data_IF_214033566084
#
_entry.id   IF_214033566084
#
_cell.length_a   1.000
_cell.length_b   1.000
_cell.length_c   1.000
_cell.angle_alpha   90.00
_cell.angle_beta   90.00
_cell.angle_gamma   90.00
#
_symmetry.space_group_name_H-M   'P 1'
#
loop_
_entity.id
_entity.type
_entity.pdbx_description
1 polymer ?
#
# COMPACT_ATOMS: atom_id res chain seq x y z
N UNK A 1 -12.14 5.38 3.01
CA UNK A 1 -10.55 6.16 2.99
C UNK A 1 -9.83 6.02 2.13
N UNK A 2 -9.14 7.06 2.25
CA UNK A 2 -8.38 7.22 0.62
C UNK A 2 -6.75 7.98 1.52
N UNK A 3 -5.48 7.38 1.05
CA UNK A 3 -4.41 7.93 1.25
C UNK A 3 -3.65 9.05 0.18
N UNK A 4 -3.62 10.00 0.90
CA UNK A 4 -2.57 11.10 0.16
C UNK A 4 -1.00 10.30 -0.37
N UNK A 5 -0.34 10.45 -1.11
CA UNK A 5 0.66 10.51 -1.37
C UNK A 5 1.72 11.70 -2.76
N UNK A 6 2.62 10.68 -2.69
CA UNK A 6 3.92 11.38 -4.10
C UNK A 6 4.26 10.79 -4.79
N UNK A 7 4.73 10.80 -5.59
CA UNK A 7 5.87 9.65 -6.46
C UNK A 7 6.77 10.74 -6.89
N UNK A 8 8.16 10.05 -6.55
CA UNK A 8 9.04 10.49 -6.79
C UNK A 8 10.30 10.00 -7.54
N UNK A 9 11.69 10.80 -8.33
CA UNK A 9 12.30 10.32 -9.19
C UNK A 9 13.66 11.22 -8.62
N UNK A 10 14.66 10.95 -9.95
CA UNK A 10 16.26 11.47 -9.42
C UNK A 10 15.85 12.95 -9.29
N UNK A 11 14.65 14.01 -9.94
CA UNK A 11 14.17 14.97 -9.90
C UNK A 11 14.39 15.68 -8.98
N UNK A 12 13.91 14.94 -7.85
CA UNK A 12 13.31 15.42 -6.83
C UNK A 12 14.69 14.80 -5.09
N UNK A 13 15.71 14.37 -5.93
CA UNK A 13 16.90 14.08 -5.12
C UNK A 13 17.07 14.64 -4.03
N UNK A 14 17.60 14.15 -3.03
CA UNK A 14 17.31 14.91 -1.32
C UNK A 14 16.44 15.07 -0.74
N UNK A 15 15.09 15.17 -1.21
CA UNK A 15 14.18 14.95 -0.76
C UNK A 15 13.68 14.96 1.17
N UNK A 16 13.53 15.31 1.94
CA UNK A 16 13.16 14.80 3.32
C UNK A 16 11.47 14.27 3.26
N UNK A 17 12.08 13.10 3.80
CA UNK A 17 10.16 12.45 3.62
C UNK A 17 10.26 12.19 4.84
N UNK A 18 10.84 12.91 5.95
CA UNK A 18 10.62 12.70 7.00
C UNK A 18 9.49 13.91 7.54
N UNK A 19 9.73 14.63 6.71
CA UNK A 19 8.96 15.88 6.81
C UNK A 19 7.67 16.43 6.08
N UNK A 20 7.98 15.84 4.90
CA UNK A 20 7.16 15.88 3.30
C UNK A 20 5.70 15.13 3.73
N UNK A 21 4.78 15.86 4.21
CA UNK A 21 3.20 15.24 4.88
C UNK A 21 2.67 14.18 3.25
N UNK A 22 2.76 12.75 4.06
CA UNK A 22 1.82 12.30 2.87
C UNK A 22 2.26 10.56 3.31
N UNK A 23 1.07 9.93 3.22
CA UNK A 23 0.64 8.53 3.65
C UNK A 23 1.94 7.07 2.96
N UNK A 24 1.59 7.30 1.43
CA UNK A 24 2.62 6.91 0.98
C UNK A 24 3.68 7.44 0.11
N UNK A 25 4.51 6.77 -0.93
CA UNK A 25 5.40 6.94 -1.81
C UNK A 25 5.93 6.45 -2.77
N UNK A 26 5.86 6.69 -3.69
CA UNK A 26 5.75 5.46 -5.33
C UNK A 26 7.76 6.16 -5.38
N UNK A 27 9.01 5.34 -6.00
CA UNK A 27 9.74 6.02 -6.04
C UNK A 27 10.51 4.84 -6.96
N UNK A 28 10.42 5.95 -8.01
CA UNK A 28 11.53 5.44 -9.26
C UNK A 28 12.55 4.56 -8.66
N UNK A 29 12.60 3.42 -8.93
CA UNK A 29 13.02 2.41 -9.25
C UNK A 29 14.69 2.22 -10.30
N UNK A 30 13.85 2.04 -11.46
CA UNK A 30 14.53 1.59 -12.50
C UNK A 30 13.90 2.45 -14.14
N UNK A 31 14.48 2.33 -15.22
CA UNK A 31 14.34 2.60 -16.62
C UNK A 31 15.23 1.82 -17.68
N UNK A 32 14.37 1.33 -18.74
CA UNK A 32 14.36 0.29 -19.49
C UNK A 32 15.53 -0.58 -18.86
N UNK A 33 16.94 -1.39 -19.17
CA UNK A 33 17.47 -2.17 -19.07
C UNK A 33 19.15 -1.73 -18.26
N UNK A 34 19.29 -0.43 -18.05
CA UNK A 34 20.57 -0.05 -18.34
C UNK A 34 20.64 1.36 -17.01
N UNK A 35 19.42 1.98 -16.39
CA UNK A 35 19.63 2.81 -15.18
C UNK A 35 18.83 2.76 -14.47
N UNK A 36 19.69 2.52 -12.98
CA UNK A 36 18.95 2.81 -11.68
C UNK A 36 18.80 4.36 -11.28
N UNK A 37 17.72 4.56 -10.25
CA UNK A 37 17.52 6.16 -10.35
C UNK A 37 18.59 6.50 -8.71
N UNK A 38 19.74 7.18 -8.85
CA UNK A 38 21.05 6.98 -8.09
C UNK A 38 19.87 7.44 -6.69
N UNK A 39 19.40 8.14 -6.21
CA UNK A 39 18.64 8.27 -5.27
C UNK A 39 17.70 7.41 -4.21
N UNK A 40 17.60 6.09 -5.38
CA UNK A 40 16.44 5.28 -4.69
C UNK A 40 16.50 4.57 -3.51
N UNK A 41 17.81 4.39 -3.12
CA UNK A 41 18.47 3.23 -2.13
C UNK A 41 17.88 4.54 -0.95
N UNK A 42 18.21 5.42 -0.89
CA UNK A 42 18.25 7.00 0.02
C UNK A 42 16.54 7.25 0.47
N UNK A 43 16.32 7.26 -0.57
CA UNK A 43 14.63 7.87 -0.72
C UNK A 43 13.51 6.69 -0.10
N UNK A 44 13.91 5.48 -0.57
CA UNK A 44 13.33 4.29 -0.01
C UNK A 44 13.59 3.62 1.45
N UNK A 45 14.96 4.05 1.93
CA UNK A 45 14.94 3.82 3.17
C UNK A 45 14.18 5.03 3.79
N UNK A 46 14.26 6.16 4.23
CA UNK A 46 14.15 7.30 5.13
C UNK A 46 12.38 6.65 4.46
N UNK A 47 11.55 6.75 3.32
CA UNK A 47 10.12 6.14 3.49
C UNK A 47 9.72 5.31 4.37
N UNK A 48 11.02 4.41 4.07
CA UNK A 48 10.57 3.19 4.97
C UNK A 48 10.52 3.67 6.93
N UNK A 49 11.36 3.98 7.08
CA UNK A 49 12.16 4.60 8.29
C UNK A 49 10.49 5.47 8.75
N UNK A 50 10.34 6.02 8.09
CA UNK A 50 9.02 7.42 8.49
C UNK A 50 7.77 6.76 8.69
N UNK A 51 7.70 5.27 8.16
CA UNK A 51 6.52 4.34 8.68
C UNK A 51 5.46 4.72 7.09
N UNK A 52 5.95 5.49 6.26
CA UNK A 52 5.47 5.55 4.35
C UNK A 52 4.50 4.13 4.03
N UNK A 53 3.69 4.18 3.66
CA UNK A 53 3.25 3.08 2.69
C UNK A 53 4.06 3.28 1.43
N UNK A 54 5.49 1.52 0.63
CA UNK A 54 6.03 2.09 -0.33
C UNK A 54 5.68 1.58 -1.37
N UNK A 55 5.73 2.24 -1.90
CA UNK A 55 5.84 1.95 -4.25
C UNK A 55 7.53 2.08 -4.25
N UNK A 56 7.25 1.06 -5.78
CA UNK A 56 8.51 1.48 -6.27
C UNK A 56 7.94 1.19 -7.74
N UNK A 57 8.12 2.29 -9.29
CA UNK A 57 8.14 1.93 -10.58
C UNK A 57 8.87 1.52 -10.72
N UNK A 58 9.14 1.09 -12.37
CA UNK A 58 9.97 0.91 -13.52
C UNK A 58 9.10 1.64 -14.48
N UNK A 59 10.40 2.60 -15.07
CA UNK A 59 9.58 3.55 -16.32
C UNK A 59 9.71 2.73 -17.96
N UNK A 60 9.03 2.50 -18.34
CA UNK A 60 9.53 1.46 -19.48
C UNK A 60 9.79 1.94 -20.72
N UNK A 61 10.80 1.58 -21.25
CA UNK A 61 11.12 2.17 -22.60
C UNK A 61 10.99 1.39 -23.65
N UNK A 62 9.94 0.47 -23.83
CA UNK A 62 9.36 -0.35 -24.48
C UNK A 62 10.00 -1.32 -25.60
N UNK A 63 11.72 -1.64 -24.85
CA UNK A 63 12.44 -2.55 -25.35
C UNK A 63 11.86 -4.14 -25.15
N UNK A 64 12.61 -4.93 -24.88
CA UNK A 64 12.39 -6.26 -24.75
C UNK A 64 11.60 -6.48 -22.88
N UNK A 65 10.47 -6.72 -23.35
CA UNK A 65 9.64 -7.09 -22.22
C UNK A 65 10.16 -7.85 -21.07
N UNK A 66 10.80 -8.46 -21.13
CA UNK A 66 11.52 -9.85 -20.40
C UNK A 66 12.54 -9.43 -19.34
N UNK A 67 13.64 -8.60 -20.53
CA UNK A 67 14.87 -7.94 -19.95
C UNK A 67 13.94 -6.60 -18.94
N UNK A 68 13.48 -5.77 -19.52
CA UNK A 68 12.97 -4.67 -18.20
C UNK A 68 12.18 -5.32 -17.32
N UNK A 69 11.62 -6.94 -17.40
CA UNK A 69 10.76 -7.23 -15.99
C UNK A 69 12.39 -7.54 -15.02
N UNK A 70 13.31 -8.15 -15.41
CA UNK A 70 14.14 -8.82 -14.62
C UNK A 70 15.22 -7.68 -15.00
N UNK A 71 15.37 -6.49 -15.03
CA UNK A 71 16.08 -5.85 -14.53
C UNK A 71 15.74 -4.50 -13.60
N UNK A 72 13.96 -4.47 -13.92
CA UNK A 72 13.42 -4.16 -12.61
C UNK A 72 13.30 -5.13 -11.50
N UNK A 73 13.19 -6.42 -11.47
CA UNK A 73 12.76 -7.85 -10.28
C UNK A 73 14.72 -7.16 -9.71
N UNK A 74 15.75 -7.54 -10.28
CA UNK A 74 17.09 -7.49 -9.75
C UNK A 74 16.98 -6.42 -8.62
N UNK A 75 16.65 -5.47 -9.59
CA UNK A 75 16.73 -3.29 -8.25
C UNK A 75 15.77 -3.90 -7.67
N UNK A 76 14.76 -4.49 -7.45
CA UNK A 76 13.71 -4.50 -6.43
C UNK A 76 14.09 -5.35 -5.32
N UNK A 77 14.95 -6.30 -5.51
CA UNK A 77 15.34 -7.35 -4.61
C UNK A 77 14.33 -7.58 -3.21
N UNK A 78 14.66 -7.61 -2.04
CA UNK A 78 13.99 -8.00 -1.05
C UNK A 78 12.71 -6.96 -0.51
N UNK A 79 12.91 -6.15 -1.42
CA UNK A 79 11.55 -4.81 -1.53
C UNK A 79 10.41 -5.53 -2.52
N UNK A 80 10.34 -6.42 -3.19
CA UNK A 80 9.43 -7.24 -3.49
C UNK A 80 8.27 -7.91 -2.24
N UNK A 81 7.29 -7.94 -2.73
CA UNK A 81 6.64 -8.27 -0.83
C UNK A 81 6.32 -7.29 0.12
N UNK A 82 7.09 -5.97 -0.02
CA UNK A 82 7.15 -5.04 0.83
C UNK A 82 6.43 -3.87 0.18
N UNK A 83 7.02 -3.32 -0.88
CA UNK A 83 6.57 -1.91 -2.12
C UNK A 83 5.92 -2.63 -2.97
N UNK A 84 4.73 -1.97 -3.31
CA UNK A 84 3.78 -1.55 -4.24
C UNK A 84 4.75 -1.98 -5.73
N UNK A 85 4.56 -2.64 -6.29
CA UNK A 85 5.13 -2.99 -7.37
C UNK A 85 4.55 -2.11 -8.73
N UNK A 86 5.25 -0.96 -9.39
CA UNK A 86 4.36 -0.34 -10.60
C UNK A 86 5.01 -0.27 -11.78
N UNK A 87 4.31 -0.48 -13.18
CA UNK A 87 4.88 -0.01 -14.36
C UNK A 87 4.22 1.24 -14.38
N UNK A 88 5.13 2.52 -15.27
CA UNK A 88 4.73 3.23 -15.72
C UNK A 88 4.89 3.46 -17.13
N UNK A 89 3.96 3.03 -17.91
CA UNK A 89 3.97 3.14 -19.09
C UNK A 89 3.93 4.66 -20.24
N UNK A 90 4.45 5.00 -20.56
CA UNK A 90 4.16 6.09 -21.13
C UNK A 90 5.79 6.61 -22.86
N UNK A 91 5.29 7.63 -23.26
CA UNK A 91 5.24 7.83 -24.37
C UNK A 91 6.63 8.01 -24.55
N UNK A 92 6.95 8.55 -23.73
CA UNK A 92 8.78 9.32 -24.01
C UNK A 92 10.05 7.99 -23.85
N UNK A 93 10.53 8.15 -24.96
CA UNK A 93 11.45 7.08 -24.71
C UNK A 93 10.83 5.54 -25.30
N UNK A 94 9.72 5.18 -25.13
CA UNK A 94 8.91 4.26 -25.93
C UNK A 94 8.16 4.19 -27.28
N UNK A 95 9.14 3.24 -27.96
CA UNK A 95 8.70 2.73 -29.60
C UNK A 95 7.28 2.08 -29.50
N UNK A 96 7.45 1.53 -28.30
CA UNK A 96 6.15 0.48 -28.62
C UNK A 96 4.45 0.85 -27.47
N UNK A 97 4.94 2.02 -27.61
CA UNK A 97 3.67 3.48 -27.18
C UNK A 97 2.94 3.50 -27.86
N UNK A 98 1.70 3.21 -27.88
CA UNK A 98 0.65 3.67 -28.92
C UNK A 98 0.68 2.57 -30.28
N UNK A 99 1.92 1.51 -30.30
CA UNK A 99 1.77 0.56 -30.89
C UNK A 99 1.02 -0.52 -30.50
N UNK A 100 1.80 -1.28 -29.50
CA UNK A 100 1.44 -2.70 -28.89
C UNK A 100 1.33 -2.52 -27.34
N UNK A 101 0.60 -1.51 -26.77
CA UNK A 101 0.41 -0.63 -25.47
C UNK A 101 -0.29 -2.39 -24.62
N UNK A 102 -0.96 -2.39 -25.24
CA UNK A 102 -1.78 -4.19 -24.57
C UNK A 102 -1.15 -5.09 -24.33
N UNK A 103 -0.02 -6.09 -25.47
CA UNK A 103 0.59 -6.68 -25.36
C UNK A 103 1.69 -6.87 -24.52
N UNK A 104 2.41 -5.63 -24.34
CA UNK A 104 3.95 -5.32 -24.44
C UNK A 104 3.63 -5.08 -22.71
N UNK A 105 2.61 -4.48 -22.46
CA UNK A 105 1.89 -4.15 -20.77
C UNK A 105 1.61 -5.38 -19.99
N UNK A 106 0.52 -6.19 -20.60
CA UNK A 106 -0.19 -7.04 -20.23
C UNK A 106 0.99 -8.39 -19.87
N UNK A 107 2.12 -8.61 -21.01
CA UNK A 107 3.53 -9.75 -21.01
C UNK A 107 4.36 -9.30 -19.96
N UNK A 108 4.72 -8.24 -19.56
CA UNK A 108 5.34 -7.32 -18.51
C UNK A 108 4.69 -8.31 -17.14
N UNK A 109 3.74 -7.41 -17.28
CA UNK A 109 2.57 -7.48 -15.52
C UNK A 109 2.61 -9.48 -15.28
N UNK A 110 2.37 -9.25 -16.26
CA UNK A 110 2.42 -11.20 -16.05
C UNK A 110 3.59 -11.82 -15.63
N UNK A 111 4.78 -11.29 -16.67
CA UNK A 111 6.23 -11.86 -15.64
C UNK A 111 6.44 -11.85 -14.49
N UNK A 112 6.29 -10.43 -14.12
CA UNK A 112 6.18 -10.02 -12.87
C UNK A 112 5.72 -10.57 -11.76
N UNK A 113 4.33 -10.98 -12.28
CA UNK A 113 3.12 -11.38 -10.88
C UNK A 113 3.56 -12.98 -10.74
N UNK A 114 4.47 -13.82 -12.16
CA UNK A 114 4.16 -15.13 -12.66
C UNK A 114 5.94 -15.36 -11.54
N UNK A 115 6.65 -14.58 -11.41
CA UNK A 115 8.06 -14.31 -10.90
C UNK A 115 7.41 -13.92 -8.81
N UNK A 116 6.95 -13.30 -8.33
CA UNK A 116 6.66 -12.88 -7.36
C UNK A 116 5.44 -13.11 -6.70
N UNK A 117 4.79 -13.60 -7.47
CA UNK A 117 3.18 -14.08 -6.90
C UNK A 117 2.55 -12.07 -6.59
N UNK A 118 3.21 -11.17 -6.77
CA UNK A 118 2.61 -9.45 -6.75
C UNK A 118 2.21 -9.21 -8.06
N UNK A 119 1.19 -8.71 -7.93
CA UNK A 119 -0.37 -7.93 -9.43
C UNK A 119 1.08 -6.96 -8.88
N UNK A 120 1.23 -5.95 -10.36
CA UNK A 120 1.38 -5.00 -10.49
C UNK A 120 0.53 -3.83 -10.91
N UNK A 121 0.90 -2.74 -10.20
CA UNK A 121 -0.45 -1.48 -10.83
C UNK A 121 0.42 -0.54 -12.19
N UNK A 122 -0.37 -0.52 -12.88
CA UNK A 122 -0.02 0.44 -14.32
C UNK A 122 -0.15 1.49 -14.34
N UNK A 123 0.66 2.47 -14.24
CA UNK A 123 0.48 3.66 -14.01
C UNK A 123 0.88 3.89 -15.91
N UNK A 124 -0.34 5.24 -16.36
CA UNK A 124 -1.04 5.38 -17.18
C UNK A 124 -1.49 6.66 -17.38
N UNK A 125 -1.60 7.73 -18.24
CA UNK A 125 -2.23 8.59 -18.28
C UNK A 125 -3.85 8.61 -19.15
N UNK A 126 -4.81 9.12 -18.42
CA UNK A 126 -6.24 9.14 -18.71
C UNK A 126 -6.36 8.90 -20.11
N UNK A 127 -5.85 9.61 -20.92
CA UNK A 127 -6.05 9.37 -22.82
C UNK A 127 -5.92 8.25 -23.13
N UNK A 128 -5.13 7.77 -22.42
CA UNK A 128 -4.54 5.94 -22.83
C UNK A 128 -5.01 4.78 -22.13
N UNK A 129 -5.62 5.29 -20.91
CA UNK A 129 -6.14 4.32 -20.14
C UNK A 129 -7.12 3.58 -20.70
N UNK A 130 -8.36 3.35 -21.54
CA UNK A 130 -9.04 2.63 -22.37
C UNK A 130 -7.99 1.16 -23.10
N UNK A 131 -6.86 1.45 -23.22
CA UNK A 131 -5.81 0.17 -24.22
C UNK A 131 -5.75 -0.58 -22.85
N UNK A 132 -5.51 -0.44 -22.08
CA UNK A 132 -4.81 -0.95 -20.56
C UNK A 132 -5.79 -1.22 -19.65
N UNK A 133 -6.72 -0.80 -19.71
CA UNK A 133 -7.78 -1.42 -18.82
C UNK A 133 -8.56 -2.84 -19.10
N UNK A 134 -9.06 -4.28 -18.28
CA UNK A 134 -9.42 -5.11 -18.33
C UNK A 134 -8.05 -5.85 -18.89
N UNK A 135 -7.08 -5.75 -19.15
CA UNK A 135 -6.05 -6.41 -19.10
C UNK A 135 -5.42 -7.65 -18.42
N UNK A 136 -6.07 -7.55 -17.34
CA UNK A 136 -5.83 -8.96 -15.97
C UNK A 136 -6.43 -8.33 -14.74
N UNK A 137 -5.99 -8.92 -13.55
CA UNK A 137 -5.97 -8.52 -12.69
C UNK A 137 -4.79 -7.62 -11.95
N UNK A 138 -5.05 -6.32 -12.66
CA UNK A 138 -3.64 -5.27 -12.63
C UNK A 138 -4.37 -3.78 -12.06
N UNK A 139 -4.15 -3.26 -10.58
CA UNK A 139 -4.56 -2.05 -11.03
C UNK A 139 -4.08 -0.56 -11.69
N UNK A 140 -4.99 0.19 -11.94
CA UNK A 140 -4.80 1.40 -12.70
C UNK A 140 -4.46 2.50 -11.92
N UNK A 141 -2.98 3.08 -11.99
CA UNK A 141 -2.88 4.10 -12.01
C UNK A 141 -3.07 5.47 -12.73
N UNK A 142 -3.94 6.48 -12.67
CA UNK A 142 -4.28 7.45 -13.67
C UNK A 142 -3.60 8.92 -13.45
N UNK A 143 -3.01 9.13 -14.43
CA UNK A 143 -2.50 10.51 -14.38
C UNK A 143 -3.74 11.28 -15.15
N UNK A 144 -4.09 12.71 -14.46
CA UNK A 144 -4.82 13.13 -14.96
C UNK A 144 -5.31 14.68 -14.48
N UNK A 145 -5.10 15.41 -14.82
CA UNK A 145 -4.58 17.14 -14.40
C UNK A 145 -5.81 17.81 -14.32
N UNK A 146 -6.42 18.75 -13.69
CA UNK A 146 -6.78 19.84 -14.04
C UNK A 146 -6.66 20.79 -14.82
N UNK A 147 -5.11 21.14 -14.32
CA UNK A 147 -4.43 22.25 -15.11
C UNK A 147 -3.01 22.20 -14.35
N UNK A 148 -2.08 23.10 -14.84
CA UNK A 148 -0.67 22.74 -14.36
C UNK A 148 -0.33 23.82 -13.52
N UNK A 149 -1.13 24.38 -12.59
CA UNK A 149 -0.93 25.43 -11.75
C UNK A 149 -0.80 25.05 -10.52
N UNK A 150 -0.27 25.31 -9.41
CA UNK A 150 0.56 24.87 -8.14
C UNK A 150 -0.61 24.75 -7.36
N UNK A 151 -0.55 23.46 -6.81
CA UNK A 151 -1.92 23.23 -5.72
C UNK A 151 -1.04 22.64 -4.77
N UNK A 152 -2.17 22.09 -3.49
CA UNK A 152 -1.65 21.15 -2.38
C UNK A 152 -2.33 19.85 -2.67
N UNK A 153 -2.81 18.59 -1.74
CA UNK A 153 -3.75 17.72 -1.46
C UNK A 153 -4.82 18.44 -1.72
N UNK A 154 -5.73 17.95 -2.62
CA UNK A 154 -6.95 17.99 -2.45
C UNK A 154 -8.05 17.12 -2.40
N UNK A 155 -9.17 17.22 -1.13
CA UNK A 155 -9.96 16.58 -0.80
C UNK A 155 -10.59 15.77 -2.08
N UNK A 156 -11.17 16.31 -2.78
CA UNK A 156 -12.32 16.20 -4.00
C UNK A 156 -11.53 16.58 -5.20
N UNK A 157 -10.35 15.62 -5.53
CA UNK A 157 -9.83 16.51 -7.40
C UNK A 157 -10.47 16.29 -8.00
N UNK A 158 -10.34 17.28 -9.00
CA UNK A 158 -11.21 17.39 -10.41
C UNK A 158 -11.28 15.97 -10.99
N UNK A 159 -12.58 16.05 -11.67
CA UNK A 159 -13.42 14.90 -12.36
C UNK A 159 -12.67 13.30 -11.82
N UNK A 160 -12.79 13.27 -10.40
CA UNK A 160 -12.86 12.15 -9.72
C UNK A 160 -14.05 11.31 -9.80
N UNK A 161 -13.63 10.17 -9.35
CA UNK A 161 -15.30 9.14 -9.88
C UNK A 161 -15.59 8.78 -11.17
N UNK A 162 -15.11 9.73 -12.29
CA UNK A 162 -15.74 9.40 -13.27
C UNK A 162 -14.65 8.13 -14.12
N UNK A 163 -13.99 7.32 -13.55
CA UNK A 163 -13.74 6.16 -14.16
C UNK A 163 -12.95 5.48 -12.85
N UNK A 164 -13.00 4.15 -13.11
CA UNK A 164 -12.39 3.36 -11.76
C UNK A 164 -10.83 3.52 -12.21
N UNK A 165 -10.08 3.77 -10.71
CA UNK A 165 -8.36 3.14 -10.97
C UNK A 165 -8.67 3.24 -9.34
N UNK A 166 -7.40 2.93 -9.09
CA UNK A 166 -6.60 2.38 -7.87
C UNK A 166 -5.87 3.38 -7.48
N UNK A 167 -5.36 4.21 -8.08
CA UNK A 167 -4.55 5.28 -7.42
C UNK A 167 -4.65 6.16 -8.29
N UNK A 168 -4.42 7.49 -8.32
CA UNK A 168 -5.22 9.19 -9.61
C UNK A 168 -3.86 10.05 -9.01
N UNK A 169 -2.85 10.37 -9.88
CA UNK A 169 -1.83 11.32 -10.05
C UNK A 169 -3.05 12.78 -10.60
N UNK A 170 -2.82 13.54 -9.83
CA UNK A 170 -3.63 14.80 -10.31
C UNK A 170 -3.43 15.52 -10.44
N UNK A 171 -1.67 15.94 -10.15
CA UNK A 171 -1.13 17.37 -10.44
C UNK A 171 0.32 16.83 -10.65
N UNK A 172 1.01 17.11 -11.36
CA UNK A 172 2.92 17.66 -11.66
C UNK A 172 3.45 18.67 -10.68
N UNK A 173 2.34 19.80 -10.37
CA UNK A 173 3.07 21.02 -10.01
C UNK A 173 2.74 21.06 -8.28
N UNK A 174 2.67 19.80 -7.51
CA UNK A 174 2.20 20.05 -6.33
C UNK A 174 3.03 20.43 -5.38
N UNK A 175 2.74 21.36 -4.41
CA UNK A 175 3.71 22.22 -3.56
C UNK A 175 3.02 21.96 -2.08
N UNK A 176 4.30 21.22 -1.26
CA UNK A 176 3.70 20.85 -0.05
C UNK A 176 4.93 21.53 0.78
N UNK A 177 5.19 21.84 2.08
CA UNK A 177 5.94 21.79 3.29
C UNK A 177 6.82 20.49 3.09
N UNK A 178 7.99 21.25 3.43
CA UNK A 178 9.09 20.13 3.62
C UNK A 178 9.82 19.47 2.02
N UNK A 179 9.57 20.15 0.25
CA UNK A 179 10.31 20.34 -0.44
C UNK A 179 9.87 22.11 -1.13
N UNK A 180 10.94 22.21 -1.74
CA UNK A 180 11.00 23.84 -2.29
C UNK A 180 10.76 23.64 -3.90
N UNK A 181 10.20 22.56 -4.45
CA UNK A 181 9.97 22.25 -5.56
C UNK A 181 8.34 21.80 -5.98
N UNK A 182 8.52 21.66 -7.41
CA UNK A 182 6.98 20.40 -8.05
C UNK A 182 7.22 19.09 -7.22
N UNK A 183 6.00 18.60 -7.36
CA UNK A 183 6.01 17.06 -6.44
C UNK A 183 4.84 16.54 -7.52
N UNK A 184 4.39 15.62 -8.04
CA UNK A 184 3.64 14.40 -8.20
C UNK A 184 2.63 14.33 -6.74
N UNK A 185 0.96 14.66 -6.93
CA UNK A 185 0.33 14.62 -5.85
C UNK A 185 -0.83 13.47 -6.72
N UNK A 186 -0.69 12.29 -5.31
CA UNK A 186 -1.53 11.45 -5.92
C UNK A 186 -2.22 11.35 -4.61
N UNK A 187 -3.77 10.48 -5.15
CA UNK A 187 -4.74 9.87 -4.01
C UNK A 187 -4.96 8.23 -4.40
N UNK A 188 -4.72 7.79 -3.28
CA UNK A 188 -4.69 6.21 -3.42
C UNK A 188 -5.93 5.84 -2.52
N UNK A 189 -7.06 5.04 -3.72
CA UNK A 189 -8.12 4.71 -3.46
C UNK A 189 -8.46 3.34 -2.40
N UNK A 190 -7.65 3.57 -1.20
CA UNK A 190 -8.11 2.59 -0.33
C UNK A 190 -7.04 3.00 1.05
N UNK A 191 -6.96 1.78 2.48
CA UNK A 191 -6.48 2.14 3.51
C UNK A 191 -4.92 1.91 3.60
N UNK A 192 -4.28 1.85 4.54
CA UNK A 192 -3.13 0.72 4.86
C UNK A 192 -2.81 -0.42 4.42
N UNK A 193 -4.41 -0.80 4.43
CA UNK A 193 -4.35 -2.77 4.53
C UNK A 193 -4.69 -3.13 2.91
N UNK A 194 -5.39 -2.19 2.22
CA UNK A 194 -5.71 -2.23 0.94
C UNK A 194 -4.53 -1.96 0.11
N UNK A 195 -3.22 -1.13 0.22
CA UNK A 195 -1.96 -0.82 0.11
C UNK A 195 -1.09 -2.24 0.46
N UNK A 196 -1.44 -2.77 1.48
CA UNK A 196 -0.54 -3.96 1.81
C UNK A 196 -0.91 -4.98 1.04
N UNK A 197 -2.08 -4.99 0.72
CA UNK A 197 -2.66 -6.03 -0.34
C UNK A 197 -1.68 -5.89 -2.00
N UNK A 198 -1.49 -4.92 -2.56
CA UNK A 198 -0.95 -4.49 -3.99
C UNK A 198 0.35 -4.93 -3.44
N UNK A 199 1.07 -4.20 -2.19
CA UNK A 199 2.17 -4.86 -1.94
C UNK A 199 3.05 -6.38 -1.88
N UNK A 200 1.99 -7.01 -1.90
CA UNK A 200 2.20 -8.98 -1.57
C UNK A 200 2.15 -8.83 -0.10
N UNK A 201 2.07 -7.91 0.85
CA UNK A 201 2.00 -8.46 2.34
C UNK A 201 0.80 -8.62 2.84
N UNK A 202 -0.60 -8.67 2.04
CA UNK A 202 -1.51 -9.34 2.09
C UNK A 202 -2.18 -10.27 2.12
N UNK A 203 -1.13 -11.50 1.72
CA UNK A 203 -1.33 -12.73 1.87
C UNK A 203 -1.15 -13.57 3.13
N UNK A 204 0.06 -12.43 4.16
CA UNK A 204 0.18 -12.75 5.56
C UNK A 204 -0.65 -12.66 6.59
N UNK A 205 -2.04 -13.31 6.93
CA UNK A 205 -1.92 -12.83 8.01
C UNK A 205 -1.47 -13.26 8.90
N UNK A 206 -0.50 -13.10 9.62
CA UNK A 206 -0.13 -13.96 10.75
C UNK A 206 -1.06 -13.60 11.78
N UNK A 207 -2.26 -14.67 12.53
CA UNK A 207 -2.67 -14.54 14.01
C UNK A 207 -1.67 -14.51 14.62
N UNK A 208 -1.75 -13.76 15.12
CA UNK A 208 -0.83 -13.51 16.43
C UNK A 208 -1.87 -14.84 17.53
N UNK A 209 -2.12 -15.17 18.06
CA UNK A 209 -2.58 -16.12 19.17
C UNK A 209 -1.56 -15.63 20.16
N UNK A 210 -2.06 -15.27 21.66
CA UNK A 210 -1.63 -15.59 22.83
C UNK A 210 -0.67 -16.11 23.22
N UNK A 211 0.56 -16.64 23.19
CA UNK A 211 1.19 -17.32 24.01
C UNK A 211 0.94 -17.39 25.48
N UNK A 212 0.53 -18.44 25.96
CA UNK A 212 0.23 -18.75 27.24
C UNK A 212 1.72 -19.11 27.75
N UNK A 213 1.78 -18.44 28.59
CA UNK A 213 3.54 -18.37 29.21
C UNK A 213 2.98 -19.83 30.72
N UNK A 214 3.62 -21.00 30.16
CA UNK A 214 4.45 -22.04 31.31
C UNK A 214 4.88 -22.04 32.03
N UNK A 215 4.54 -22.01 33.36
CA UNK A 215 5.24 -21.60 34.48
C UNK A 215 6.41 -22.65 35.11
N UNK A 216 7.06 -22.63 34.94
CA UNK A 216 8.04 -23.54 35.48
C UNK A 216 8.46 -23.69 37.02
N UNK A 217 8.31 -24.40 37.77
CA UNK A 217 8.99 -23.99 39.54
C UNK A 217 8.60 -25.81 39.94
N UNK A 218 10.27 -26.02 39.44
CA UNK A 218 10.87 -27.16 40.73
C UNK A 218 10.89 -26.51 42.33
N UNK A 219 10.64 -27.85 43.01
CA UNK A 219 10.75 -26.93 44.71
C UNK A 219 10.45 -27.87 45.34
N UNK A 220 10.96 -29.42 45.73
CA UNK A 220 11.22 -30.21 46.88
C UNK A 220 10.41 -30.44 48.03
N UNK A 221 9.89 -31.81 47.90
CA UNK A 221 10.02 -32.91 48.98
C UNK A 221 9.52 -32.36 50.23
N UNK A 222 8.25 -32.89 50.98
CA UNK A 222 7.97 -33.84 52.31
C UNK A 222 7.61 -32.62 53.60
N UNK A 223 6.54 -32.50 53.84
CA UNK A 223 6.01 -32.69 55.45
C UNK A 223 4.36 -33.16 55.38
N UNK A 224 4.27 -34.11 56.09
CA UNK A 224 2.70 -35.20 56.46
C UNK A 224 2.73 -34.84 57.54
N UNK A 225 1.83 -34.22 58.17
CA UNK A 225 1.13 -34.43 59.25
C UNK A 225 -0.62 -33.87 59.49
N UNK A 226 -1.19 -34.84 60.00
CA UNK A 226 -2.79 -34.15 60.22
C UNK A 226 -3.03 -33.11 61.54
N UNK A 227 -4.09 -32.71 61.19
CA UNK A 227 -5.03 -32.56 62.35
C UNK A 227 -6.66 -31.95 61.48
N UNK A 228 -7.85 -31.89 61.73
CA UNK A 228 -8.79 -30.81 61.63
C UNK A 228 -10.37 -31.47 60.78
N UNK A 229 -10.97 -31.98 61.54
CA UNK A 229 -12.27 -32.62 60.85
C UNK A 229 -13.35 -31.50 60.93
N UNK A 230 -14.81 -31.81 60.15
CA UNK A 230 -15.95 -31.40 60.91
C UNK A 230 -16.13 -30.05 59.93
N UNK A 231 -17.47 -29.60 59.39
CA UNK A 231 -18.70 -30.32 58.98
C UNK A 231 -19.55 -29.15 58.23
N UNK A 232 -20.13 -29.70 57.76
CA UNK A 232 -21.73 -29.21 57.21
C UNK A 232 -21.83 -27.51 56.61
N UNK A 233 -22.40 -27.08 55.91
CA UNK A 233 -23.91 -27.23 55.56
C UNK A 233 -24.43 -26.99 54.07
N UNK A 234 -25.67 -27.31 53.44
CA UNK A 234 -25.82 -27.49 52.90
C UNK A 234 -27.31 -26.38 53.37
N UNK A 235 -27.92 -25.74 53.10
CA UNK A 235 -29.46 -24.87 52.46
C UNK A 235 -29.63 -23.53 51.30
N UNK A 236 -29.78 -23.76 50.02
CA UNK A 236 -31.20 -23.87 49.54
C UNK A 236 -32.02 -22.57 49.72
N UNK A 237 -32.92 -22.26 48.31
CA UNK A 237 -33.79 -21.23 48.78
C UNK A 237 -33.81 -19.86 47.47
N UNK A 238 -33.94 -20.50 46.27
CA UNK A 238 -35.58 -20.81 45.51
C UNK A 238 -36.08 -18.99 45.31
N UNK A 239 -36.62 -19.27 43.84
CA UNK A 239 -37.60 -18.62 42.99
C UNK A 239 -37.65 -16.38 43.14
N UNK A 240 -38.03 -16.01 42.00
CA UNK A 240 -38.01 -16.43 40.67
C UNK A 240 -39.18 -15.23 40.23
N UNK A 241 -39.10 -14.61 39.07
CA UNK A 241 -39.91 -14.18 37.52
C UNK A 241 -40.12 -12.93 38.39
N UNK A 242 -40.91 -12.61 37.96
CA UNK A 242 -40.51 -11.69 36.11
C UNK A 242 -41.40 -10.44 35.32
N UNK A 243 -41.25 -10.14 34.23
CA UNK A 243 -42.29 -8.79 33.77
C UNK A 243 -41.58 -7.41 33.64
N UNK A 244 -41.59 -6.64 32.85
CA UNK A 244 -42.04 -6.64 31.56
C UNK A 244 -41.42 -4.90 31.30
N UNK A 245 -41.36 -4.87 30.30
CA UNK A 245 -41.08 -3.53 29.29
C UNK A 245 -42.38 -2.24 29.42
N UNK A 246 -42.26 -0.85 28.64
CA UNK A 246 -41.36 -0.18 28.03
C UNK A 246 -41.61 1.28 28.65
N UNK A 247 -40.48 2.35 28.71
CA UNK A 247 -41.06 3.63 28.74
C UNK A 247 -40.43 4.72 27.03
N UNK A 248 -41.13 5.48 27.22
CA UNK A 248 -40.71 6.29 25.73
C UNK A 248 -39.89 7.84 26.07
N UNK A 249 -39.07 8.05 25.43
CA UNK A 249 -39.78 9.69 24.72
C UNK A 249 -38.42 10.92 25.32
N UNK A 250 -37.82 10.97 23.55
CA UNK A 250 -37.89 12.55 23.24
C UNK A 250 -36.74 13.65 24.50
N UNK A 251 -35.24 13.97 23.79
CA UNK A 251 -35.55 15.52 23.06
C UNK A 251 -34.46 15.78 22.30
N UNK A 252 -34.48 16.64 21.65
CA UNK A 252 -34.16 17.34 20.63
C UNK A 252 -33.75 18.61 21.16
N UNK A 253 -32.13 19.09 20.53
CA UNK A 253 -32.03 20.45 20.79
C UNK A 253 -31.16 20.46 19.43
#
# INVERSE_FOLDING_TARGET
MALNGIDISNWQSGINLAVVPCDFVVIKATEGTGYVNPDYERAYRQAKTAGKCLGIYHYASGGNIQAEAEYFLKNAGSRVGEAMLVLDWEGRSNPAFGVNDREWVKAWCNYISTKTSVNPVIYVQQSMMSRLQNIGNYGLWVAQYASMEPIGYQENPWNEGAYACVMRQYSSSGRLSGWNGNLDLNKFYGDRQAWSRYAGKGNQTTSEKPSEEEENQEGTTLDLVFFGRCVENLEMGKNGKAGLEPDMEKCRG
#
